data_IF_353268337762
#
_entry.id   IF_353268337762
#
_cell.length_a   1.000
_cell.length_b   1.000
_cell.length_c   1.000
_cell.angle_alpha   90.00
_cell.angle_beta   90.00
_cell.angle_gamma   90.00
#
_symmetry.space_group_name_H-M   'P 1'
#
loop_
_entity.id
_entity.type
_entity.pdbx_description
1 polymer ?
#
# COMPACT_ATOMS: atom_id res chain seq x y z
N UNK A 1 25.71 -0.19 46.50
CA UNK A 1 25.46 -0.71 45.83
C UNK A 1 26.60 -1.96 45.22
N UNK A 2 26.22 -3.28 45.11
CA UNK A 2 27.18 -4.60 44.77
C UNK A 2 27.50 -4.76 43.49
N UNK A 3 28.82 -4.44 43.62
CA UNK A 3 29.15 -4.82 41.61
C UNK A 3 29.14 -6.37 41.39
N UNK A 4 28.20 -6.91 42.34
CA UNK A 4 28.42 -8.69 41.67
C UNK A 4 27.24 -8.84 40.90
N UNK A 5 27.62 -8.99 40.14
CA UNK A 5 27.17 -9.85 38.37
C UNK A 5 27.05 -8.90 37.36
N UNK A 6 28.54 -8.91 37.10
CA UNK A 6 29.04 -8.87 35.66
C UNK A 6 28.60 -10.04 35.57
N UNK A 7 27.71 -10.35 35.04
CA UNK A 7 27.27 -11.82 34.20
C UNK A 7 28.01 -11.35 32.78
N UNK A 8 29.12 -12.08 31.91
CA UNK A 8 28.89 -12.28 31.28
C UNK A 8 28.29 -13.00 30.17
N UNK A 9 27.53 -12.74 29.97
CA UNK A 9 26.31 -13.40 28.89
C UNK A 9 27.04 -13.11 27.77
N UNK A 10 27.19 -14.13 26.90
CA UNK A 10 28.06 -14.00 26.14
C UNK A 10 27.08 -13.62 25.50
N UNK A 11 26.70 -12.44 24.15
CA UNK A 11 25.84 -12.17 23.29
C UNK A 11 26.15 -12.55 21.95
N UNK A 12 25.04 -13.12 21.53
CA UNK A 12 25.33 -13.30 19.90
C UNK A 12 26.33 -12.46 19.10
N UNK A 13 26.82 -12.45 18.27
CA UNK A 13 27.69 -11.48 17.83
C UNK A 13 26.87 -11.10 16.28
N UNK A 14 25.61 -11.42 16.43
CA UNK A 14 24.51 -10.72 15.50
C UNK A 14 23.08 -10.27 16.24
N UNK A 15 22.92 -9.21 16.72
CA UNK A 15 20.89 -8.80 16.80
C UNK A 15 20.57 -9.24 16.21
N UNK A 16 19.61 -10.04 16.63
CA UNK A 16 18.33 -11.12 15.66
C UNK A 16 17.22 -9.95 15.81
N UNK A 17 17.25 -9.44 14.98
CA UNK A 17 16.00 -8.31 14.23
C UNK A 17 14.85 -9.08 14.80
N UNK A 18 14.09 -9.02 15.29
CA UNK A 18 12.41 -9.61 15.45
C UNK A 18 12.03 -9.34 13.97
N UNK A 19 11.25 -10.32 13.42
CA UNK A 19 10.18 -10.49 12.27
C UNK A 19 9.54 -9.17 12.20
N UNK A 20 9.66 -8.69 10.79
CA UNK A 20 8.11 -7.61 10.86
C UNK A 20 8.62 -7.50 8.90
N UNK A 21 7.71 -6.90 8.51
CA UNK A 21 7.73 -6.18 7.29
C UNK A 21 8.60 -5.51 6.97
N UNK A 22 9.45 -5.95 6.53
CA UNK A 22 10.64 -4.89 5.83
C UNK A 22 11.18 -4.06 4.24
N UNK A 23 9.67 -4.56 3.65
CA UNK A 23 9.72 -3.43 2.94
C UNK A 23 8.09 -3.47 2.24
N UNK A 24 7.83 -2.16 1.37
CA UNK A 24 6.70 -2.06 1.07
C UNK A 24 6.15 -3.27 0.25
N UNK A 25 5.24 -3.50 0.84
CA UNK A 25 4.31 -4.43 -0.52
C UNK A 25 3.03 -3.54 -1.54
N UNK A 26 2.33 -2.74 -1.39
CA UNK A 26 1.94 -1.72 -2.47
C UNK A 26 2.75 -1.07 -3.25
N UNK A 27 3.97 -0.79 -3.24
CA UNK A 27 4.62 0.03 -3.80
C UNK A 27 5.03 -0.81 -5.37
N UNK A 28 4.67 -1.86 -5.82
CA UNK A 28 5.36 -2.60 -6.89
C UNK A 28 3.45 -1.85 -8.03
N UNK A 29 2.80 -2.13 -7.17
CA UNK A 29 1.19 -1.47 -7.76
C UNK A 29 0.59 0.16 -7.95
N UNK A 30 1.75 0.77 -7.26
CA UNK A 30 1.92 2.42 -7.63
C UNK A 30 1.88 2.64 -8.96
N UNK A 31 1.69 3.50 -9.60
CA UNK A 31 2.63 4.65 -10.77
C UNK A 31 3.76 4.95 -9.65
N UNK A 32 4.78 5.53 -10.11
CA UNK A 32 5.70 6.23 -9.35
C UNK A 32 5.53 7.46 -10.56
N UNK A 33 6.45 8.78 -9.70
CA UNK A 33 6.62 10.04 -10.53
C UNK A 33 7.20 10.61 -9.34
N UNK A 34 8.65 11.22 -10.03
CA UNK A 34 9.07 12.15 -9.31
C UNK A 34 8.55 13.48 -9.48
N UNK A 35 8.44 14.03 -7.96
CA UNK A 35 8.06 15.34 -7.74
C UNK A 35 8.91 16.65 -7.34
N UNK A 36 8.80 17.36 -7.74
CA UNK A 36 9.43 18.62 -6.84
C UNK A 36 8.42 19.73 -6.34
N UNK A 37 8.49 20.19 -5.55
CA UNK A 37 7.95 20.86 -4.87
C UNK A 37 7.08 20.65 -3.73
N UNK A 38 5.60 20.95 -3.00
CA UNK A 38 5.10 20.62 -2.01
C UNK A 38 3.77 20.33 -2.56
N UNK A 39 3.49 20.77 -3.70
CA UNK A 39 2.09 20.28 -4.30
C UNK A 39 2.33 19.74 -5.90
N UNK A 40 1.92 19.26 -6.55
CA UNK A 40 1.99 18.24 -7.59
C UNK A 40 0.58 17.92 -8.49
N UNK A 41 0.40 18.33 -9.57
CA UNK A 41 -0.53 18.33 -10.61
C UNK A 41 -0.63 17.17 -11.21
N UNK A 42 -1.26 16.44 -10.92
CA UNK A 42 -1.43 14.56 -11.70
C UNK A 42 -2.72 14.81 -12.97
N UNK A 43 -2.27 15.22 -14.34
CA UNK A 43 -3.44 15.38 -14.77
C UNK A 43 -3.58 14.10 -15.45
N UNK A 44 -4.87 13.85 -15.99
CA UNK A 44 -5.67 11.99 -16.47
C UNK A 44 -6.31 13.22 -17.87
N UNK A 45 -6.89 12.36 -18.42
CA UNK A 45 -7.42 12.38 -19.88
C UNK A 45 -8.85 11.60 -19.61
N UNK A 46 -9.73 11.96 -19.88
CA UNK A 46 -11.10 11.31 -20.23
C UNK A 46 -11.61 10.29 -21.47
N UNK A 47 -12.24 9.51 -21.67
CA UNK A 47 -12.16 8.53 -22.61
C UNK A 47 -12.96 9.63 -23.70
N UNK A 48 -12.46 9.12 -25.06
CA UNK A 48 -12.90 9.79 -26.30
C UNK A 48 -13.89 8.89 -27.09
N UNK A 49 -14.91 9.17 -27.39
CA UNK A 49 -16.05 8.36 -28.58
C UNK A 49 -15.49 8.71 -29.74
N UNK A 50 -16.00 7.79 -30.33
CA UNK A 50 -15.80 7.57 -31.72
C UNK A 50 -17.22 7.45 -32.36
N UNK A 51 -17.43 7.73 -33.55
CA UNK A 51 -18.89 8.04 -34.41
C UNK A 51 -18.28 7.06 -35.21
N UNK A 52 -19.56 7.29 -35.86
CA UNK A 52 -19.57 6.29 -37.29
C UNK A 52 -19.45 7.22 -38.36
N UNK A 53 -19.22 7.60 -39.31
CA UNK A 53 -19.95 9.07 -40.53
C UNK A 53 -20.60 7.91 -41.68
N UNK A 54 -21.59 8.15 -41.61
CA UNK A 54 -22.32 7.54 -42.63
C UNK A 54 -23.17 8.40 -43.93
N UNK A 55 -23.16 8.10 -44.97
CA UNK A 55 -23.28 8.84 -45.60
C UNK A 55 -22.03 8.99 -47.18
N UNK A 56 -22.55 9.84 -48.36
CA UNK A 56 -21.53 10.87 -48.98
C UNK A 56 -21.56 11.68 -48.88
N UNK A 57 -20.15 12.51 -47.65
CA UNK A 57 -19.67 13.67 -47.42
C UNK A 57 -20.47 14.12 -46.27
N UNK A 58 -20.18 12.98 -45.01
CA UNK A 58 -20.55 13.20 -43.48
C UNK A 58 -20.11 14.26 -42.83
N UNK A 59 -20.77 15.41 -42.03
CA UNK A 59 -19.95 16.20 -41.08
C UNK A 59 -19.46 15.98 -40.04
N UNK A 60 -18.05 16.41 -39.39
CA UNK A 60 -17.05 16.18 -38.33
C UNK A 60 -17.79 16.49 -37.33
N UNK A 61 -17.72 15.20 -36.69
CA UNK A 61 -17.96 15.53 -35.27
C UNK A 61 -17.03 15.64 -34.44
N UNK A 62 -16.56 15.93 -33.74
CA UNK A 62 -15.49 16.59 -33.21
C UNK A 62 -15.76 15.65 -31.62
N UNK A 63 -15.23 14.88 -31.18
CA UNK A 63 -14.81 14.86 -29.87
C UNK A 63 -14.21 15.86 -29.11
N UNK A 64 -14.71 16.22 -27.51
CA UNK A 64 -14.15 16.73 -27.15
C UNK A 64 -13.84 16.03 -25.45
N UNK A 65 -12.43 16.54 -25.23
CA UNK A 65 -11.12 15.76 -24.43
C UNK A 65 -11.48 16.46 -23.29
N UNK A 66 -11.75 15.90 -22.03
CA UNK A 66 -11.89 16.69 -20.66
C UNK A 66 -10.65 16.25 -19.73
N UNK A 67 -10.05 17.23 -19.20
CA UNK A 67 -9.11 17.58 -18.31
C UNK A 67 -9.19 16.96 -16.97
N UNK A 68 -8.66 15.72 -16.26
CA UNK A 68 -8.55 15.98 -15.02
C UNK A 68 -7.49 16.38 -14.16
N UNK A 69 -7.55 16.94 -13.17
CA UNK A 69 -6.64 17.52 -12.28
C UNK A 69 -6.69 17.05 -10.76
N UNK A 70 -5.60 16.50 -10.40
CA UNK A 70 -5.61 15.85 -9.25
C UNK A 70 -4.54 16.58 -8.07
N UNK A 71 -4.55 16.82 -7.10
CA UNK A 71 -3.62 17.63 -6.79
C UNK A 71 -2.92 16.15 -5.71
N UNK A 72 -1.71 16.24 -5.57
CA UNK A 72 -1.00 15.01 -4.73
C UNK A 72 0.21 15.92 -4.31
N UNK A 73 -0.26 16.28 -2.56
CA UNK A 73 0.96 16.82 -1.82
C UNK A 73 1.69 15.64 -0.96
N UNK A 74 3.20 16.73 -0.91
CA UNK A 74 4.13 15.89 -0.56
C UNK A 74 4.13 15.53 1.02
N UNK A 75 3.80 14.76 1.72
CA UNK A 75 4.61 14.53 3.17
C UNK A 75 6.01 14.07 3.19
N UNK A 76 6.67 14.35 4.56
CA UNK A 76 7.60 13.86 4.93
C UNK A 76 7.24 12.82 6.05
N UNK A 77 7.91 12.04 6.55
CA UNK A 77 8.01 10.57 6.58
C UNK A 77 9.45 11.12 7.41
N UNK A 78 9.56 10.70 8.76
CA UNK A 78 10.78 10.99 9.51
C UNK A 78 11.05 9.27 10.64
N UNK A 79 11.49 9.09 10.26
CA UNK A 79 11.63 7.92 11.76
C UNK A 79 13.69 8.15 12.25
N UNK A 80 13.26 8.66 13.69
CA UNK A 80 14.03 9.02 14.27
C UNK A 80 14.78 7.82 15.70
N UNK A 81 15.71 7.14 15.76
CA UNK A 81 16.35 6.82 16.90
C UNK A 81 17.70 7.15 17.74
N UNK A 82 17.69 7.75 18.49
CA UNK A 82 18.87 8.07 19.80
C UNK A 82 19.21 6.54 20.34
N UNK A 83 20.79 6.57 20.07
CA UNK A 83 21.53 5.49 20.68
C UNK A 83 22.86 5.84 21.92
N UNK A 84 22.61 5.52 22.68
CA UNK A 84 23.97 6.22 23.60
C UNK A 84 25.06 5.60 23.22
N UNK A 85 26.72 5.93 23.01
CA UNK A 85 27.75 5.99 22.75
C UNK A 85 27.98 4.55 23.89
N UNK A 86 27.65 4.85 24.94
CA UNK A 86 28.19 4.35 26.25
C UNK A 86 27.13 2.77 26.27
N UNK A 87 26.09 2.41 25.82
CA UNK A 87 25.73 1.14 25.15
C UNK A 87 26.06 0.65 24.37
N UNK A 88 26.95 1.01 23.20
CA UNK A 88 27.00 0.73 21.89
C UNK A 88 29.06 0.18 22.50
N UNK A 89 29.66 0.67 23.57
CA UNK A 89 31.26 0.68 23.99
C UNK A 89 30.61 -1.08 24.81
N UNK A 90 29.51 -1.15 25.65
CA UNK A 90 29.07 -2.56 26.19
C UNK A 90 28.83 -3.70 25.04
N UNK A 91 28.70 -3.21 23.73
CA UNK A 91 28.33 -4.79 23.06
C UNK A 91 29.35 -5.16 22.34
N UNK A 92 29.57 -6.14 21.49
CA UNK A 92 30.81 -6.83 21.14
C UNK A 92 30.61 -6.70 19.56
N UNK A 93 29.33 -5.98 18.95
CA UNK A 93 29.20 -5.57 17.61
C UNK A 93 28.65 -4.22 17.56
N UNK A 94 28.82 -3.47 16.44
CA UNK A 94 28.35 -2.04 16.33
C UNK A 94 26.98 -1.97 16.19
N UNK A 95 25.52 -1.47 17.01
CA UNK A 95 24.30 -2.12 16.45
C UNK A 95 23.81 -1.02 15.61
N UNK A 96 24.36 -0.10 14.86
CA UNK A 96 23.94 0.86 13.89
C UNK A 96 23.79 0.34 12.82
N UNK A 97 24.07 -0.41 11.97
CA UNK A 97 23.90 -1.01 10.88
C UNK A 97 22.06 -1.59 10.77
N UNK A 98 22.08 -2.54 12.00
CA UNK A 98 20.60 -3.08 12.49
C UNK A 98 19.95 -2.05 12.94
N UNK A 99 20.16 -1.32 13.43
CA UNK A 99 19.22 0.00 13.89
C UNK A 99 18.43 1.06 12.73
N UNK A 100 19.31 0.65 11.59
CA UNK A 100 19.23 1.31 10.62
C UNK A 100 17.94 1.05 9.34
N UNK A 101 18.36 -0.87 9.64
CA UNK A 101 17.66 -1.74 9.01
C UNK A 101 16.11 -1.59 9.83
N UNK A 102 16.09 -1.47 10.71
CA UNK A 102 14.72 -0.93 11.78
C UNK A 102 14.03 -0.36 11.41
N UNK A 103 14.85 1.14 11.17
CA UNK A 103 14.13 2.53 10.99
C UNK A 103 13.84 2.24 9.18
N UNK A 104 14.51 1.73 8.51
CA UNK A 104 14.06 1.44 7.18
C UNK A 104 12.77 0.70 7.10
N UNK A 105 12.48 -0.29 7.78
CA UNK A 105 11.86 -1.18 7.41
C UNK A 105 10.29 -0.16 8.13
N UNK A 106 10.38 0.47 9.00
CA UNK A 106 9.60 1.15 9.56
C UNK A 106 8.87 2.30 8.81
N UNK A 107 9.98 3.25 7.87
CA UNK A 107 9.42 4.49 6.68
C UNK A 107 8.89 3.25 5.26
N UNK A 108 9.19 1.63 5.00
CA UNK A 108 8.36 1.19 4.05
C UNK A 108 7.55 0.75 4.62
N UNK A 109 6.98 0.56 6.09
CA UNK A 109 5.44 0.08 6.28
C UNK A 109 4.75 1.59 6.25
N UNK A 110 5.28 2.48 6.39
CA UNK A 110 4.51 4.01 6.45
C UNK A 110 4.40 4.24 5.20
N UNK A 111 4.64 3.80 4.24
CA UNK A 111 5.32 4.09 2.64
C UNK A 111 3.81 2.95 2.23
N UNK A 112 3.50 2.20 2.90
CA UNK A 112 2.38 1.64 2.74
C UNK A 112 0.78 1.82 3.25
N UNK A 113 0.81 2.22 4.38
CA UNK A 113 0.05 3.29 4.91
C UNK A 113 -0.86 4.46 4.25
N UNK A 114 0.52 5.55 3.79
CA UNK A 114 0.31 6.76 3.15
C UNK A 114 -0.22 5.99 1.28
N UNK A 115 -0.01 4.84 0.75
CA UNK A 115 -0.61 4.28 -0.24
C UNK A 115 -2.12 3.70 -0.09
N UNK A 116 -2.41 2.89 1.18
CA UNK A 116 -3.81 2.72 1.81
C UNK A 116 -4.45 4.11 1.89
N UNK A 117 -4.28 5.15 3.06
CA UNK A 117 -5.06 6.27 2.91
C UNK A 117 -5.49 6.58 1.62
N UNK A 118 -4.30 6.98 0.61
CA UNK A 118 -4.77 7.92 -0.62
C UNK A 118 -5.61 7.04 -1.28
N UNK A 119 -6.10 5.18 -1.11
CA UNK A 119 -7.08 4.84 -1.39
C UNK A 119 -8.61 5.39 -1.84
N UNK A 120 -8.71 5.78 -0.34
CA UNK A 120 -10.02 6.20 0.32
C UNK A 120 -10.26 7.67 1.04
N UNK A 121 -9.16 8.49 0.78
CA UNK A 121 -9.12 9.73 0.85
C UNK A 121 -10.01 10.71 -0.13
N UNK A 122 -9.93 11.60 0.12
CA UNK A 122 -10.81 12.77 -0.12
C UNK A 122 -9.82 13.46 -1.71
N UNK A 123 -10.08 14.17 -2.66
CA UNK A 123 -8.90 14.58 -3.67
C UNK A 123 -9.51 15.47 -4.04
N UNK A 124 -8.53 16.48 -4.59
CA UNK A 124 -8.73 18.06 -4.89
C UNK A 124 -8.44 18.09 -5.81
N UNK A 125 -9.23 18.46 -6.85
CA UNK A 125 -9.28 18.38 -8.05
C UNK A 125 -9.74 19.74 -8.88
N UNK A 126 -9.41 19.90 -10.15
CA UNK A 126 -9.47 21.77 -10.99
C UNK A 126 -8.73 21.95 -11.27
N UNK A 127 -8.68 23.52 -11.86
CA UNK A 127 -7.74 24.03 -12.07
C UNK A 127 -6.47 24.58 -10.71
N UNK A 128 -7.43 25.13 -9.26
CA UNK A 128 -6.95 25.50 -8.03
C UNK A 128 -7.08 24.25 -7.58
N UNK A 129 -7.40 23.33 -7.45
CA UNK A 129 -7.67 22.47 -6.66
C UNK A 129 -8.61 22.44 -5.74
N UNK A 130 -9.66 23.44 -5.90
CA UNK A 130 -11.01 24.23 -4.90
C UNK A 130 -12.07 22.76 -5.04
N UNK A 131 -12.13 21.79 -5.81
CA UNK A 131 -12.76 21.09 -5.92
C UNK A 131 -12.61 19.53 -4.49
N UNK A 132 -13.53 19.39 -4.15
CA UNK A 132 -13.25 18.31 -2.99
C UNK A 132 -14.02 17.30 -3.91
N UNK A 133 -13.60 15.66 -4.06
CA UNK A 133 -14.47 14.69 -4.40
C UNK A 133 -14.11 13.84 -3.56
N UNK A 134 -15.02 12.79 -2.90
CA UNK A 134 -14.73 11.87 -1.70
C UNK A 134 -14.34 10.45 -2.75
N UNK A 135 -14.49 9.71 -2.27
CA UNK A 135 -14.09 8.47 -2.89
C UNK A 135 -15.10 7.51 -3.45
N UNK A 136 -16.22 8.01 -2.90
CA UNK A 136 -17.59 7.31 -3.57
C UNK A 136 -18.48 8.44 -5.01
N UNK A 137 -18.39 10.21 -4.38
CA UNK A 137 -18.40 10.55 -5.78
C UNK A 137 -17.50 10.11 -7.10
N UNK A 138 -16.14 9.74 -6.58
CA UNK A 138 -15.04 9.37 -7.92
C UNK A 138 -15.24 8.31 -8.58
N UNK A 139 -16.39 7.34 -7.82
CA UNK A 139 -16.50 6.07 -8.30
C UNK A 139 -15.85 5.13 -7.95
N UNK A 140 -15.22 5.26 -6.83
CA UNK A 140 -14.85 3.47 -5.93
C UNK A 140 -15.89 3.06 -5.79
N UNK A 141 -15.83 1.72 -6.33
CA UNK A 141 -16.69 0.72 -5.84
C UNK A 141 -16.54 -0.15 -4.39
N UNK A 142 -17.42 -0.14 -4.02
CA UNK A 142 -17.74 -0.99 -2.48
C UNK A 142 -18.56 -2.00 -2.72
N UNK A 143 -17.84 -2.98 -2.34
CA UNK A 143 -18.63 -4.59 -1.68
C UNK A 143 -18.41 -4.77 -0.44
N UNK A 144 -19.68 -4.56 -0.22
CA UNK A 144 -20.03 -4.63 1.12
C UNK A 144 -20.76 -6.47 2.14
N UNK A 145 -19.89 -6.84 2.05
CA UNK A 145 -19.38 -8.40 2.94
C UNK A 145 -19.68 -8.18 4.41
N UNK A 146 -21.08 -8.54 4.79
CA UNK A 146 -21.30 -8.51 6.23
C UNK A 146 -20.79 -10.27 6.32
N UNK A 147 -20.53 -10.79 6.12
CA UNK A 147 -20.27 -12.07 6.51
C UNK A 147 -17.85 -12.30 5.67
N UNK A 148 -17.79 -13.47 6.18
CA UNK A 148 -16.50 -14.02 5.71
C UNK A 148 -16.41 -13.58 4.10
N UNK A 149 -14.72 -13.99 4.14
CA UNK A 149 -14.53 -13.25 2.88
C UNK A 149 -14.16 -15.07 1.83
N UNK A 150 -15.61 -14.88 1.24
CA UNK A 150 -15.58 -16.36 0.68
C UNK A 150 -15.40 -15.68 -1.01
N UNK A 151 -15.27 -16.99 -1.85
CA UNK A 151 -15.22 -17.18 -3.03
C UNK A 151 -15.97 -16.35 -3.78
N UNK A 152 -17.29 -16.32 -3.61
CA UNK A 152 -18.37 -15.50 -4.14
C UNK A 152 -17.75 -13.66 -4.09
N UNK A 153 -17.11 -13.46 -3.24
CA UNK A 153 -16.84 -12.15 -3.24
C UNK A 153 -15.52 -11.40 -4.10
N UNK A 154 -14.49 -12.74 -3.93
CA UNK A 154 -13.53 -12.83 -5.25
C UNK A 154 -14.59 -12.72 -6.46
N UNK A 155 -15.18 -13.10 -7.31
CA UNK A 155 -15.82 -13.37 -8.15
C UNK A 155 -16.52 -11.53 -8.11
N UNK A 156 -17.76 -11.13 -7.49
CA UNK A 156 -17.86 -10.21 -7.47
C UNK A 156 -16.84 -8.99 -7.83
N UNK A 157 -16.01 -8.73 -7.09
CA UNK A 157 -14.82 -8.07 -7.06
C UNK A 157 -14.08 -8.25 -8.49
N UNK A 158 -14.09 -9.26 -9.10
CA UNK A 158 -13.66 -9.09 -10.83
C UNK A 158 -14.92 -9.03 -11.63
N UNK A 159 -15.70 -9.22 -11.22
CA UNK A 159 -17.07 -8.80 -12.00
C UNK A 159 -16.94 -7.14 -12.47
N UNK A 160 -17.03 -6.54 -10.94
CA UNK A 160 -17.17 -5.14 -10.84
C UNK A 160 -16.07 -4.63 -11.95
N UNK A 161 -14.92 -5.10 -11.72
CA UNK A 161 -13.52 -4.68 -12.59
C UNK A 161 -13.85 -5.07 -13.88
N UNK A 162 -14.66 -6.38 -14.62
CA UNK A 162 -15.34 -6.31 -15.68
C UNK A 162 -15.70 -5.24 -16.23
N UNK A 163 -16.81 -5.46 -15.63
CA UNK A 163 -17.78 -4.17 -15.79
C UNK A 163 -17.50 -2.57 -16.50
N UNK A 164 -16.59 -2.30 -15.19
CA UNK A 164 -15.93 -0.58 -15.54
C UNK A 164 -15.06 -1.06 -16.23
N UNK A 165 -14.27 -1.83 -17.10
CA UNK A 165 -13.26 -1.78 -18.38
C UNK A 165 -12.07 -1.78 -18.22
N UNK A 166 -11.91 -2.00 -16.27
CA UNK A 166 -10.59 -1.65 -15.82
C UNK A 166 -9.97 -3.49 -15.26
N UNK A 167 -8.84 -3.15 -16.61
CA UNK A 167 -8.30 -3.94 -16.95
C UNK A 167 -8.25 -5.38 -17.74
N UNK A 168 -7.95 -5.07 -18.87
CA UNK A 168 -7.89 -6.94 -19.82
C UNK A 168 -7.84 -8.03 -19.00
N UNK A 169 -8.94 -8.64 -19.46
CA UNK A 169 -8.63 -10.19 -18.15
C UNK A 169 -7.38 -11.11 -18.82
N UNK A 170 -6.23 -10.90 -17.14
CA UNK A 170 -5.69 -11.14 -17.49
C UNK A 170 -3.98 -10.08 -17.76
N UNK A 171 -4.60 -9.06 -18.22
CA UNK A 171 -3.33 -8.29 -18.40
C UNK A 171 -2.66 -7.08 -17.29
N UNK A 172 -3.59 -6.63 -16.81
CA UNK A 172 -3.65 -5.57 -15.65
C UNK A 172 -3.67 -6.64 -14.55
N UNK A 173 -2.58 -6.26 -13.95
CA UNK A 173 -1.97 -6.63 -12.45
C UNK A 173 -3.22 -6.30 -11.23
N UNK A 174 -4.18 -6.88 -10.69
CA UNK A 174 -4.91 -6.40 -9.63
C UNK A 174 -4.67 -7.12 -8.60
N UNK A 175 -4.88 -6.65 -7.57
CA UNK A 175 -4.13 -7.37 -5.97
C UNK A 175 -5.06 -6.66 -5.20
N UNK A 176 -5.05 -7.66 -4.01
CA UNK A 176 -6.42 -7.56 -3.07
C UNK A 176 -5.32 -7.53 -1.76
N UNK A 177 -5.73 -6.54 -0.76
CA UNK A 177 -5.17 -6.38 0.66
C UNK A 177 -6.40 -7.16 1.29
N UNK A 178 -5.62 -8.13 2.29
CA UNK A 178 -6.27 -9.22 3.19
C UNK A 178 -5.53 -9.64 4.33
N UNK A 179 -6.32 -9.49 5.28
CA UNK A 179 -5.79 -10.21 6.49
C UNK A 179 -5.25 -11.47 6.58
N UNK A 180 -5.23 -12.16 8.31
CA UNK A 180 -4.78 -13.43 8.43
C UNK A 180 -6.03 -14.06 8.77
N UNK A 181 -7.06 -13.55 9.06
CA UNK A 181 -8.55 -14.14 9.07
C UNK A 181 -8.91 -14.17 7.69
N UNK A 182 -9.31 -13.39 7.28
CA UNK A 182 -9.54 -13.36 5.47
C UNK A 182 -8.86 -14.22 4.54
N UNK A 183 -7.69 -14.98 4.91
CA UNK A 183 -6.63 -15.42 4.10
C UNK A 183 -7.34 -17.24 4.78
N UNK A 184 -7.75 -17.24 6.39
CA UNK A 184 -7.98 -18.86 6.51
C UNK A 184 -9.47 -18.42 6.29
N UNK A 185 -10.72 -18.12 6.32
CA UNK A 185 -11.37 -18.00 4.64
C UNK A 185 -11.67 -18.77 3.81
N UNK A 186 -10.72 -18.24 2.77
CA UNK A 186 -10.18 -18.85 1.87
C UNK A 186 -9.65 -19.86 1.78
N UNK A 187 -8.84 -19.86 2.47
CA UNK A 187 -8.29 -21.73 2.77
C UNK A 187 -9.48 -22.53 3.29
N UNK A 188 -10.36 -22.29 3.85
CA UNK A 188 -11.51 -22.84 3.76
C UNK A 188 -12.61 -23.29 2.91
N UNK A 189 -12.71 -22.75 1.60
CA UNK A 189 -13.60 -22.49 0.44
C UNK A 189 -12.95 -23.59 -0.52
N UNK A 190 -13.66 -24.75 -0.68
CA UNK A 190 -13.61 -26.29 -1.53
C UNK A 190 -12.94 -25.69 -2.96
N UNK A 191 -13.56 -24.84 -3.68
CA UNK A 191 -13.52 -24.34 -5.06
C UNK A 191 -11.88 -23.63 -4.97
N UNK A 192 -11.72 -23.11 -3.60
CA UNK A 192 -9.72 -22.62 -4.33
C UNK A 192 -9.06 -23.52 -3.36
N UNK A 193 -9.51 -24.35 -2.64
CA UNK A 193 -8.33 -25.85 -2.11
C UNK A 193 -8.18 -26.96 -2.69
N UNK A 194 -9.34 -27.53 -3.54
CA UNK A 194 -9.66 -28.82 -4.02
C UNK A 194 -9.20 -28.86 -5.44
N UNK A 195 -7.94 -29.82 -5.37
CA UNK A 195 -7.70 -30.74 -6.69
C UNK A 195 -8.28 -30.95 -8.00
N UNK A 196 -9.54 -31.16 -7.53
CA UNK A 196 -10.70 -30.96 -8.80
C UNK A 196 -10.68 -29.49 -9.18
N UNK A 197 -10.66 -28.57 -8.63
CA UNK A 197 -10.97 -27.32 -9.30
C UNK A 197 -9.68 -26.55 -9.65
N UNK A 198 -8.55 -26.48 -8.93
CA UNK A 198 -7.59 -25.80 -9.10
C UNK A 198 -6.02 -26.94 -9.31
N UNK A 199 -5.59 -26.71 -10.25
CA UNK A 199 -4.40 -27.23 -11.16
C UNK A 199 -3.18 -27.23 -9.55
N UNK A 200 -3.44 -26.40 -8.72
CA UNK A 200 -2.23 -26.34 -7.80
C UNK A 200 -2.62 -26.71 -6.30
N UNK A 201 -1.90 -27.70 -5.52
CA UNK A 201 -2.38 -28.00 -4.28
C UNK A 201 -1.89 -26.72 -3.11
N UNK A 202 -3.34 -25.87 -2.59
CA UNK A 202 -2.72 -25.01 -1.56
C UNK A 202 -2.48 -25.55 -0.26
N UNK A 203 -2.82 -26.71 -0.13
CA UNK A 203 -2.48 -27.13 0.91
C UNK A 203 -1.05 -27.85 1.19
N UNK A 204 -0.14 -27.83 0.46
CA UNK A 204 1.06 -28.04 0.05
C UNK A 204 2.51 -26.89 0.45
N UNK A 205 1.34 -25.72 -0.65
CA UNK A 205 1.66 -24.11 -0.02
C UNK A 205 1.95 -23.62 1.31
N UNK A 206 0.55 -23.48 2.18
CA UNK A 206 0.28 -23.35 2.70
C UNK A 206 -0.43 -21.84 2.78
N UNK A 207 -0.52 -21.06 1.66
CA UNK A 207 -1.18 -20.17 1.45
C UNK A 207 -1.25 -19.56 -0.10
N UNK A 208 -2.82 -18.94 -0.19
CA UNK A 208 -2.89 -18.72 -0.84
C UNK A 208 -2.48 -17.45 -1.77
N UNK A 209 -1.74 -17.32 -2.93
CA UNK A 209 -1.03 -15.95 -3.41
C UNK A 209 -1.93 -15.42 -4.16
N UNK A 210 -2.80 -16.44 -5.17
CA UNK A 210 -3.69 -15.26 -6.22
C UNK A 210 -4.86 -16.45 -6.87
N UNK A 211 -5.84 -15.74 -6.97
CA UNK A 211 -7.24 -16.21 -6.83
C UNK A 211 -7.78 -15.32 -8.62
N UNK A 212 -8.32 -16.06 -9.18
CA UNK A 212 -8.95 -15.38 -10.20
C UNK A 212 -8.37 -14.69 -11.52
N UNK A 213 -7.07 -15.21 -11.21
CA UNK A 213 -5.73 -13.99 -12.02
C UNK A 213 -5.54 -12.75 -11.15
N UNK A 214 -6.01 -12.81 -9.86
CA UNK A 214 -6.01 -11.40 -8.77
C UNK A 214 -4.83 -11.64 -7.85
N UNK A 215 -3.66 -10.95 -7.75
CA UNK A 215 -2.99 -11.12 -6.53
C UNK A 215 -3.78 -11.03 -4.91
N UNK A 216 -3.12 -11.71 -3.93
CA UNK A 216 -3.46 -11.51 -2.95
C UNK A 216 -2.29 -10.88 -1.66
N UNK A 217 -2.31 -10.19 -1.39
CA UNK A 217 -1.30 -9.60 -0.31
C UNK A 217 -1.94 -9.47 1.37
N UNK A 218 -0.89 -10.44 1.67
CA UNK A 218 -1.82 -10.43 3.45
C UNK A 218 -0.97 -9.58 4.14
N UNK A 219 -1.63 -8.48 5.06
CA UNK A 219 -1.19 -7.77 6.30
C UNK A 219 -1.60 -8.01 7.06
N UNK A 220 -0.42 -7.89 8.13
CA UNK A 220 -0.78 -8.18 9.73
C UNK A 220 -1.71 -7.40 10.87
N UNK A 221 -2.91 -8.38 11.06
CA UNK A 221 -3.89 -7.67 11.58
C UNK A 221 -3.43 -7.51 13.25
N UNK A 222 -2.66 -8.08 13.87
CA UNK A 222 -2.23 -8.19 14.95
C UNK A 222 -1.44 -7.52 15.17
N UNK A 223 -0.71 -6.48 14.57
CA UNK A 223 0.49 -5.84 14.91
C UNK A 223 0.06 -4.37 15.67
N UNK A 224 0.85 -4.03 16.31
CA UNK A 224 0.56 -2.37 16.78
C UNK A 224 -0.35 -1.48 16.10
N UNK A 225 -0.03 -1.50 14.64
CA UNK A 225 -0.48 -0.05 14.20
C UNK A 225 -0.86 -1.16 12.42
N UNK A 226 -2.13 -1.71 12.21
CA UNK A 226 -2.25 -2.15 11.73
C UNK A 226 -2.55 -1.51 9.80
N UNK A 227 -2.11 -2.09 9.05
CA UNK A 227 -2.71 -1.06 7.67
C UNK A 227 -4.01 -1.02 6.91
N UNK A 228 -4.71 -2.31 7.55
CA UNK A 228 -5.52 -2.33 6.80
C UNK A 228 -6.90 -2.11 8.60
N UNK A 229 -7.48 -0.75 8.35
CA UNK A 229 -8.35 -0.06 9.11
C UNK A 229 -9.72 -1.16 9.45
N UNK A 230 -10.19 -0.91 10.68
CA UNK A 230 -11.29 -1.68 11.46
C UNK A 230 -11.88 -0.15 11.75
N UNK A 231 -13.44 0.02 10.95
CA UNK A 231 -14.12 0.75 11.02
C UNK A 231 -15.72 0.25 11.43
N UNK A 232 -16.42 0.55 12.89
CA UNK A 232 -17.57 0.31 13.23
C UNK A 232 -17.51 -1.09 12.99
N UNK A 233 -16.55 -2.04 13.28
CA UNK A 233 -16.45 -3.59 13.68
C UNK A 233 -15.63 -4.08 12.47
N UNK A 234 -16.03 -3.37 11.75
CA UNK A 234 -15.63 -3.91 10.12
C UNK A 234 -14.29 -3.40 9.60
N UNK A 235 -13.23 -4.49 9.15
CA UNK A 235 -11.82 -4.39 8.39
C UNK A 235 -12.72 -3.91 7.02
N UNK A 236 -11.13 -2.81 6.38
CA UNK A 236 -11.69 -2.81 5.41
C UNK A 236 -10.86 -2.94 4.61
N UNK A 237 -11.04 -3.69 4.08
CA UNK A 237 -9.86 -4.58 2.96
C UNK A 237 -10.06 -3.50 1.51
N UNK A 238 -8.92 -3.51 0.52
CA UNK A 238 -9.11 -2.88 -0.83
C UNK A 238 -8.97 -4.00 -2.21
N UNK A 239 -9.28 -3.77 -2.85
CA UNK A 239 -9.12 -4.15 -4.37
C UNK A 239 -8.41 -3.19 -5.19
N UNK A 240 -6.97 -3.21 -5.78
CA UNK A 240 -6.39 -2.25 -6.27
C UNK A 240 -6.11 -2.72 -7.97
N UNK A 241 -6.02 -2.06 -8.94
CA UNK A 241 -5.39 -1.90 -10.23
C UNK A 241 -4.72 -1.48 -10.30
N UNK A 242 -3.50 -2.16 -10.98
CA UNK A 242 -2.33 -1.63 -11.47
C UNK A 242 -2.42 -0.14 -11.94
N UNK A 243 -1.44 0.66 -11.28
CA UNK A 243 -1.82 2.36 -11.23
C UNK A 243 -2.89 2.95 -11.21
N UNK A 244 -3.62 2.58 -10.42
CA UNK A 244 -4.94 2.83 -9.91
C UNK A 244 -4.60 4.19 -8.74
N UNK A 245 -3.35 4.08 -8.67
CA UNK A 245 -2.47 5.22 -7.40
C UNK A 245 -1.28 5.40 -8.05
N UNK A 246 -0.86 7.00 -8.04
CA UNK A 246 0.05 7.75 -8.32
C UNK A 246 0.99 7.57 -7.21
N UNK A 247 2.18 7.60 -6.83
CA UNK A 247 2.99 7.65 -5.77
C UNK A 247 3.83 9.06 -6.18
N UNK A 248 4.37 10.10 -6.01
CA UNK A 248 5.17 10.91 -5.92
C UNK A 248 6.10 10.74 -4.50
N UNK A 249 7.46 11.00 -5.23
CA UNK A 249 8.51 10.56 -4.50
C UNK A 249 9.47 11.93 -4.72
N UNK A 250 9.54 12.77 -3.86
CA UNK A 250 10.43 13.63 -3.77
C UNK A 250 12.14 13.78 -2.99
N UNK A 251 12.27 12.87 -2.16
CA UNK A 251 12.95 11.81 -1.53
C UNK A 251 12.56 10.96 -1.45
N UNK A 252 13.54 9.65 -2.39
CA UNK A 252 13.32 8.38 -2.28
C UNK A 252 13.98 7.56 -0.52
N UNK A 253 15.01 7.96 0.11
CA UNK A 253 15.21 7.78 1.58
C UNK A 253 16.98 8.59 1.37
N UNK A 254 16.81 9.27 2.61
CA UNK A 254 18.49 9.37 3.27
C UNK A 254 18.27 9.24 5.07
N UNK A 255 19.45 8.58 4.61
CA UNK A 255 19.69 7.78 6.13
C UNK A 255 20.59 8.42 6.42
N UNK A 256 20.78 9.34 7.91
CA UNK A 256 22.01 10.09 8.40
C UNK A 256 22.42 9.87 9.58
N UNK A 257 23.39 9.62 10.46
CA UNK A 257 23.93 9.20 11.54
C UNK A 257 24.94 10.37 11.87
N UNK A 258 24.35 11.10 12.87
CA UNK A 258 24.61 12.43 13.32
C UNK A 258 25.06 12.21 14.72
N UNK A 259 26.10 12.39 15.47
CA UNK A 259 26.02 12.91 17.39
C UNK A 259 24.98 13.98 17.36
N UNK A 260 24.08 14.11 18.49
CA UNK A 260 23.15 14.62 19.26
C UNK A 260 24.23 15.94 19.86
N UNK A 261 24.08 17.10 19.40
CA UNK A 261 24.60 18.10 20.23
C UNK A 261 24.16 18.73 21.83
N UNK A 262 22.70 17.95 22.12
CA UNK A 262 22.37 18.11 23.14
C UNK A 262 22.75 17.19 23.80
N UNK A 263 22.61 16.02 23.69
CA UNK A 263 23.53 15.03 24.57
C UNK A 263 24.71 14.16 24.95
N UNK A 264 25.48 13.82 25.65
CA UNK A 264 26.56 13.39 25.92
C UNK A 264 26.68 11.80 25.22
N UNK A 265 27.63 11.84 24.71
CA UNK A 265 27.82 10.75 23.67
C UNK A 265 26.57 9.82 23.27
N UNK A 266 25.33 10.70 22.63
CA UNK A 266 24.77 10.44 21.85
C UNK A 266 24.72 10.42 20.47
N UNK A 267 24.50 9.51 19.71
CA UNK A 267 24.12 9.08 18.11
C UNK A 267 22.56 9.61 17.92
N UNK A 268 21.83 10.30 16.90
CA UNK A 268 21.06 9.83 16.47
C UNK A 268 21.16 9.38 14.93
N UNK A 269 20.52 8.44 14.68
CA UNK A 269 20.50 7.56 13.46
C UNK A 269 19.04 8.16 12.69
N UNK A 270 18.61 8.97 12.01
CA UNK A 270 17.33 9.65 11.30
C UNK A 270 17.79 9.02 9.59
N UNK A 271 16.24 8.72 9.58
CA UNK A 271 15.49 8.36 8.26
C UNK A 271 14.68 9.04 7.31
N UNK A 272 14.58 9.63 6.70
CA UNK A 272 13.78 10.42 6.06
C UNK A 272 13.45 10.14 4.67
N UNK A 273 12.20 9.74 4.07
CA UNK A 273 11.51 9.74 3.45
C UNK A 273 10.28 11.15 2.88
N UNK A 274 10.48 11.50 1.70
CA UNK A 274 9.32 12.46 1.14
C UNK A 274 8.33 12.26 -0.09
N UNK A 275 7.15 11.69 0.24
CA UNK A 275 6.44 10.74 -0.52
C UNK A 275 5.14 11.60 -0.81
N UNK A 276 4.21 11.82 -1.51
CA UNK A 276 2.62 11.55 -1.25
C UNK A 276 1.78 10.55 -2.45
N UNK A 277 0.66 10.31 -1.96
CA UNK A 277 0.04 9.19 -3.04
C UNK A 277 -1.16 10.16 -3.20
N UNK A 278 -2.11 9.93 -3.94
CA UNK A 278 -3.06 10.06 -4.82
C UNK A 278 -4.26 9.05 -5.81
N UNK A 279 -4.92 9.05 -5.54
CA UNK A 279 -5.74 8.20 -6.36
C UNK A 279 -6.08 8.62 -7.91
N UNK A 280 -6.00 7.91 -9.09
CA UNK A 280 -6.05 8.30 -10.29
C UNK A 280 -7.43 8.10 -10.79
N UNK A 281 -8.23 7.25 -10.60
CA UNK A 281 -9.36 7.03 -10.93
C UNK A 281 -10.22 5.82 -10.13
N UNK A 282 -10.88 6.49 -9.81
CA UNK A 282 -12.02 5.50 -8.62
C UNK A 282 -11.94 4.41 -8.83
N UNK A 283 -12.68 4.31 -10.48
CA UNK A 283 -13.18 3.14 -10.91
C UNK A 283 -12.10 1.66 -10.67
N UNK A 284 -10.61 2.07 -10.43
CA UNK A 284 -9.57 1.40 -10.27
C UNK A 284 -9.73 0.81 -8.96
N UNK A 285 -10.49 1.22 -8.22
CA UNK A 285 -10.30 0.76 -6.67
C UNK A 285 -11.62 0.40 -6.31
N UNK A 286 -11.55 -0.68 -5.60
CA UNK A 286 -12.63 -1.30 -4.80
C UNK A 286 -12.67 -0.90 -3.43
N UNK A 287 -13.60 -0.94 -2.80
CA UNK A 287 -13.60 -1.29 -1.11
C UNK A 287 -14.45 -2.43 -0.75
N UNK A 288 -13.71 -2.86 0.03
CA UNK A 288 -14.24 -4.34 0.54
C UNK A 288 -14.55 -4.14 2.15
N UNK A 289 -15.93 -4.71 2.52
CA UNK A 289 -16.08 -4.49 3.86
C UNK A 289 -16.12 -5.78 4.38
N UNK A 290 -15.56 -6.37 5.44
CA UNK A 290 -15.42 -7.32 5.74
C UNK A 290 -15.72 -7.53 7.30
N UNK A 291 -16.33 -8.40 7.91
CA UNK A 291 -16.43 -8.41 9.30
C UNK A 291 -15.82 -9.59 9.75
N UNK A 292 -14.79 -9.22 10.78
CA UNK A 292 -13.69 -9.92 10.82
C UNK A 292 -14.14 -11.38 11.94
#
# INVERSE_FOLDING_TARGET
>A
MSWDTVQITEFNAALDVQEQQMTSRLLPFAKRVGINGDNFAYDGLTEVQSYRANGRNPDIQPSQITFTRRKLSRERVVVTLEVDQRDVRGMLTDPKGDLARLCIAAIERETDRIIYDALFATVYTGRNFGTSVSYTTDGVLSVDATAAFVYERLLEIRANFIDNEVGNVGMTPIVIGISGDEHTDLMSEIELTSGDYTSQYVIDKGAITSALGMGLIAFGAGVTDPILETVGGERISFALAQNGIVLGISLERKVEVKDNPLKVETAIINVIKELGAVRTQGVRIQRVRLTP
#
